data_IF_241355794424
#
_entry.id   IF_241355794424
#
_cell.length_a   1.000
_cell.length_b   1.000
_cell.length_c   1.000
_cell.angle_alpha   90.00
_cell.angle_beta   90.00
_cell.angle_gamma   90.00
#
_symmetry.space_group_name_H-M   'P 1'
#
loop_
_entity.id
_entity.type
_entity.pdbx_description
1 polymer ?
#
# COMPACT_ATOMS: atom_id res chain seq x y z
N UNK A 1 33.12 -27.08 -26.09
CA UNK A 1 33.09 -27.82 -24.77
C UNK A 1 31.62 -27.21 -24.35
N UNK A 2 30.40 -27.92 -23.77
CA UNK A 2 29.38 -27.19 -23.44
C UNK A 2 30.18 -25.95 -21.56
N UNK A 3 29.00 -24.76 -21.73
CA UNK A 3 29.04 -24.20 -21.07
C UNK A 3 28.62 -24.85 -19.59
N UNK A 4 29.44 -24.72 -18.55
CA UNK A 4 29.07 -25.30 -17.19
C UNK A 4 28.07 -24.78 -17.03
N UNK A 5 27.00 -25.27 -16.54
CA UNK A 5 25.04 -25.00 -15.89
C UNK A 5 26.05 -24.27 -14.39
N UNK A 6 25.91 -23.07 -14.83
CA UNK A 6 26.35 -21.71 -13.44
C UNK A 6 25.01 -22.28 -12.68
N UNK A 7 25.04 -22.89 -11.73
CA UNK A 7 24.04 -23.03 -10.60
C UNK A 7 23.55 -21.34 -9.97
N UNK A 8 22.62 -20.85 -10.58
CA UNK A 8 22.38 -19.62 -9.98
C UNK A 8 21.79 -19.03 -8.77
N UNK A 9 22.50 -19.19 -7.70
CA UNK A 9 22.05 -18.40 -6.48
C UNK A 9 21.19 -17.00 -6.98
N UNK A 10 19.50 -17.34 -6.31
CA UNK A 10 18.81 -16.25 -6.01
C UNK A 10 19.07 -15.46 -5.20
N UNK A 11 18.57 -13.94 -5.77
CA UNK A 11 18.74 -12.84 -4.65
C UNK A 11 17.37 -12.99 -3.92
N UNK A 12 17.06 -12.24 -2.99
CA UNK A 12 15.94 -11.68 -2.28
C UNK A 12 15.78 -10.12 -2.82
N UNK A 13 14.86 -10.06 -3.96
CA UNK A 13 14.61 -8.61 -4.09
C UNK A 13 13.52 -8.17 -3.39
N UNK A 14 13.63 -6.65 -3.20
CA UNK A 14 12.93 -6.27 -2.02
C UNK A 14 12.07 -4.93 -3.23
N UNK A 15 10.89 -4.80 -3.77
CA UNK A 15 10.56 -4.21 -4.94
C UNK A 15 10.01 -3.29 -4.12
N UNK A 16 9.87 -2.45 -2.93
CA UNK A 16 9.89 -1.55 -2.43
C UNK A 16 11.39 -1.45 -2.12
N UNK A 17 12.39 0.13 -2.23
CA UNK A 17 14.02 -0.17 -2.01
C UNK A 17 13.80 -0.09 -0.60
N UNK A 18 14.80 -0.86 0.33
CA UNK A 18 14.95 -1.05 2.03
C UNK A 18 15.54 0.67 2.11
N UNK A 19 16.52 1.73 1.14
CA UNK A 19 17.18 2.16 1.71
C UNK A 19 15.76 3.57 1.75
N UNK A 20 14.51 3.24 1.89
CA UNK A 20 13.33 4.34 1.98
C UNK A 20 12.74 3.89 3.23
N UNK A 21 13.45 2.88 3.97
CA UNK A 21 12.48 2.66 5.23
C UNK A 21 13.20 3.26 6.80
N UNK A 22 12.39 4.10 7.79
CA UNK A 22 12.92 4.18 9.24
C UNK A 22 13.55 3.34 10.09
N UNK A 23 14.12 3.65 11.21
CA UNK A 23 15.05 2.42 11.54
C UNK A 23 13.75 1.38 12.08
N UNK A 24 12.60 2.30 13.05
CA UNK A 24 11.87 1.28 13.98
C UNK A 24 10.69 0.65 13.46
N UNK A 25 10.61 0.89 12.24
CA UNK A 25 9.68 0.45 11.35
C UNK A 25 10.72 -0.85 10.95
N UNK A 26 11.90 -1.32 10.70
CA UNK A 26 12.46 -1.90 9.19
C UNK A 26 12.18 -3.25 9.22
N UNK A 27 11.82 -3.85 10.79
CA UNK A 27 12.52 -5.73 10.39
C UNK A 27 10.41 -5.77 10.00
N UNK A 28 9.87 -5.08 10.23
CA UNK A 28 7.61 -5.37 9.51
C UNK A 28 8.18 -5.17 8.10
N UNK A 29 8.98 -4.20 7.96
CA UNK A 29 8.69 -3.90 6.06
C UNK A 29 9.48 -4.37 5.69
N UNK A 30 10.61 -5.19 6.34
CA UNK A 30 12.14 -5.72 5.15
C UNK A 30 11.39 -7.29 5.04
N UNK A 31 10.69 -7.80 5.70
CA UNK A 31 10.35 -9.47 6.22
C UNK A 31 8.78 -9.27 5.27
N UNK A 32 7.65 -8.57 4.77
CA UNK A 32 6.95 -8.34 4.02
C UNK A 32 6.69 -9.29 2.84
N UNK A 33 6.35 -10.40 2.97
CA UNK A 33 6.74 -11.25 1.17
C UNK A 33 5.68 -10.51 0.44
N UNK A 34 4.52 -10.04 0.66
CA UNK A 34 4.00 -9.53 -0.83
C UNK A 34 4.79 -8.04 -1.67
N UNK A 35 5.82 -7.77 -1.10
CA UNK A 35 7.03 -7.69 -1.73
C UNK A 35 8.19 -7.77 -2.13
N UNK A 36 8.08 -9.55 -1.62
CA UNK A 36 9.67 -9.87 -1.92
C UNK A 36 9.49 -10.83 -2.93
N UNK A 37 10.58 -10.38 -3.88
CA UNK A 37 10.25 -11.65 -5.02
C UNK A 37 12.05 -12.37 -5.21
N UNK A 38 11.91 -13.34 -5.72
CA UNK A 38 13.16 -14.09 -6.36
C UNK A 38 13.52 -13.20 -7.59
N UNK A 39 14.65 -12.85 -7.50
CA UNK A 39 15.18 -12.41 -8.87
C UNK A 39 17.13 -13.10 -9.00
N UNK A 40 17.19 -12.74 -9.99
CA UNK A 40 18.73 -12.83 -10.38
C UNK A 40 19.96 -11.67 -10.07
N UNK A 41 20.72 -12.22 -9.51
CA UNK A 41 21.74 -11.39 -8.61
C UNK A 41 22.38 -10.19 -9.56
N UNK A 42 22.92 -10.38 -11.10
CA UNK A 42 23.27 -9.49 -11.59
C UNK A 42 21.92 -8.65 -12.01
N UNK A 43 20.58 -8.92 -11.97
CA UNK A 43 19.32 -7.72 -12.07
C UNK A 43 19.24 -7.01 -11.23
N UNK A 44 18.96 -7.98 -9.61
CA UNK A 44 19.17 -7.23 -8.19
C UNK A 44 20.36 -6.21 -8.29
N UNK A 45 21.31 -6.51 -8.22
CA UNK A 45 22.60 -5.29 -8.34
C UNK A 45 22.33 -4.50 -9.01
N UNK A 46 21.54 -4.26 -10.55
CA UNK A 46 21.42 -3.17 -11.62
C UNK A 46 20.43 -2.73 -10.93
N UNK A 47 19.00 -3.11 -10.95
CA UNK A 47 18.04 -2.65 -9.94
C UNK A 47 18.35 -1.71 -8.64
N UNK A 48 19.24 -1.96 -8.08
CA UNK A 48 19.64 -1.46 -6.72
C UNK A 48 18.28 -0.64 -5.99
N UNK A 49 18.51 0.27 -6.24
CA UNK A 49 17.17 2.11 -5.44
C UNK A 49 16.77 2.25 -7.20
N UNK A 50 16.79 2.08 -8.11
CA UNK A 50 16.47 2.86 -9.51
C UNK A 50 14.57 2.96 -9.16
N UNK A 51 14.01 3.76 -9.99
CA UNK A 51 12.68 4.23 -9.66
C UNK A 51 11.95 3.10 -11.12
N UNK A 52 10.91 2.78 -11.02
CA UNK A 52 10.42 1.85 -11.76
C UNK A 52 9.56 2.73 -12.92
N UNK A 53 10.33 2.42 -14.01
CA UNK A 53 9.65 3.33 -15.36
C UNK A 53 10.06 2.65 -16.51
N UNK A 54 9.30 3.09 -18.22
CA UNK A 54 9.41 2.57 -19.10
C UNK A 54 10.16 3.02 -19.66
N UNK A 55 10.85 2.39 -20.46
CA UNK A 55 12.53 2.61 -21.08
C UNK A 55 12.21 3.30 -22.34
N UNK A 56 12.91 4.86 -22.51
CA UNK A 56 12.62 5.25 -23.97
C UNK A 56 14.29 5.22 -24.91
N UNK A 57 15.18 4.95 -23.51
CA UNK A 57 16.51 5.51 -24.08
C UNK A 57 17.29 3.91 -23.28
N UNK A 58 17.17 2.64 -24.09
CA UNK A 58 18.23 1.49 -23.61
C UNK A 58 19.76 1.27 -23.55
N UNK A 59 20.01 1.23 -22.23
CA UNK A 59 21.13 1.67 -22.07
C UNK A 59 21.52 -0.07 -21.82
N UNK A 60 20.97 -1.03 -20.93
CA UNK A 60 20.76 -1.87 -20.81
C UNK A 60 19.82 -3.06 -21.24
N UNK A 61 19.75 -4.47 -21.21
CA UNK A 61 19.05 -5.43 -21.90
C UNK A 61 19.01 -6.72 -20.50
N UNK A 62 18.63 -7.23 -20.50
CA UNK A 62 18.46 -8.63 -19.61
C UNK A 62 19.11 -10.02 -20.79
N UNK A 63 20.04 -10.43 -20.55
CA UNK A 63 20.25 -11.84 -20.58
C UNK A 63 19.23 -12.69 -20.47
N UNK A 64 18.80 -12.65 -19.17
CA UNK A 64 17.62 -13.89 -18.80
C UNK A 64 15.77 -13.86 -19.78
N UNK A 65 15.99 -12.34 -20.07
CA UNK A 65 14.56 -11.87 -20.49
C UNK A 65 14.95 -10.57 -21.20
N UNK A 66 14.24 -10.36 -22.37
CA UNK A 66 15.04 -9.24 -23.29
C UNK A 66 14.03 -8.21 -22.77
N UNK A 67 12.66 -8.21 -22.39
CA UNK A 67 11.79 -7.33 -22.15
C UNK A 67 12.21 -6.55 -20.83
N UNK A 68 13.12 -6.77 -20.01
CA UNK A 68 13.70 -6.59 -18.91
C UNK A 68 15.34 -5.63 -18.85
N UNK A 69 15.01 -4.11 -18.57
CA UNK A 69 15.65 -3.29 -19.35
C UNK A 69 16.01 -1.76 -18.09
N UNK A 70 17.05 -1.44 -18.18
CA UNK A 70 17.64 -0.40 -17.65
C UNK A 70 17.89 1.05 -18.81
N UNK A 71 18.01 2.02 -18.46
CA UNK A 71 18.25 3.02 -19.44
C UNK A 71 17.23 4.47 -18.73
N UNK A 72 16.88 5.42 -19.62
CA UNK A 72 16.44 6.76 -19.68
C UNK A 72 14.93 6.58 -19.96
N UNK A 73 14.03 7.60 -18.76
CA UNK A 73 12.73 7.43 -19.40
C UNK A 73 12.58 8.37 -20.35
N UNK A 74 11.26 8.70 -20.41
CA UNK A 74 10.77 10.01 -21.84
C UNK A 74 11.25 11.39 -20.82
N UNK A 75 11.40 11.61 -19.74
CA UNK A 75 11.64 13.13 -19.18
C UNK A 75 13.26 13.10 -19.05
N UNK A 76 13.84 11.65 -19.52
CA UNK A 76 15.58 11.60 -19.56
C UNK A 76 16.43 11.17 -18.12
N UNK A 77 15.70 10.77 -17.18
CA UNK A 77 15.54 10.02 -15.88
C UNK A 77 15.54 8.52 -16.05
N UNK A 78 17.11 8.22 -15.19
CA UNK A 78 17.20 6.99 -15.18
C UNK A 78 16.22 6.08 -14.09
N UNK A 79 15.70 5.02 -14.69
CA UNK A 79 14.54 4.12 -14.64
C UNK A 79 14.98 2.81 -15.03
N UNK A 80 14.23 1.92 -14.32
CA UNK A 80 14.59 0.19 -14.47
C UNK A 80 12.93 -0.24 -15.10
N UNK A 81 12.79 -1.27 -16.05
CA UNK A 81 12.01 -1.51 -16.54
C UNK A 81 11.64 -3.29 -16.56
N UNK A 82 11.11 -3.47 -15.46
CA UNK A 82 10.97 -5.48 -15.27
C UNK A 82 10.10 -6.07 -16.39
N UNK A 83 10.72 -7.02 -16.39
CA UNK A 83 9.88 -8.34 -17.19
C UNK A 83 8.48 -7.92 -17.70
N UNK A 84 7.97 -7.94 -18.51
CA UNK A 84 6.77 -7.79 -18.99
C UNK A 84 5.65 -8.31 -18.08
N UNK A 85 6.20 -9.50 -18.14
CA UNK A 85 5.31 -10.58 -17.15
C UNK A 85 5.04 -10.39 -15.91
N UNK A 86 5.96 -9.36 -14.99
CA UNK A 86 6.14 -8.80 -13.97
C UNK A 86 5.90 -7.31 -13.46
N UNK A 87 5.17 -6.69 -14.74
CA UNK A 87 5.12 -5.38 -14.27
C UNK A 87 3.97 -4.91 -13.50
N UNK A 88 2.27 -5.86 -13.86
CA UNK A 88 1.77 -5.94 -12.91
C UNK A 88 1.87 -6.44 -11.36
N UNK A 89 2.87 -7.07 -11.75
CA UNK A 89 3.01 -7.78 -10.05
C UNK A 89 3.99 -6.62 -8.78
N UNK A 90 4.86 -6.31 -9.34
CA UNK A 90 5.25 -5.25 -9.33
C UNK A 90 4.44 -3.91 -8.98
N UNK A 91 3.53 -3.81 -9.96
CA UNK A 91 2.70 -2.25 -9.33
C UNK A 91 2.03 -2.80 -8.23
N UNK A 92 1.10 -4.08 -8.32
CA UNK A 92 0.18 -4.34 -6.74
C UNK A 92 1.29 -4.58 -5.35
N UNK A 93 2.53 -4.65 -5.66
CA UNK A 93 3.25 -5.02 -4.54
C UNK A 93 3.69 -3.60 -4.10
N UNK A 94 3.81 -2.28 -4.94
CA UNK A 94 4.00 -1.13 -4.16
C UNK A 94 2.79 -0.43 -4.03
N UNK A 95 1.84 -0.89 -4.65
CA UNK A 95 -0.01 -0.23 -4.24
C UNK A 95 -0.12 -0.68 -2.69
N UNK A 96 0.05 -2.16 -2.58
CA UNK A 96 -0.01 -2.74 -1.08
C UNK A 96 0.98 -2.11 -0.27
N UNK A 97 2.54 -2.02 -0.53
CA UNK A 97 3.17 -1.27 0.49
C UNK A 97 2.75 -0.10 1.21
N UNK A 98 2.61 1.07 -0.17
CA UNK A 98 2.14 2.57 -0.17
C UNK A 98 0.66 2.12 1.18
N UNK A 99 -0.41 1.89 0.94
CA UNK A 99 -1.36 1.68 1.46
C UNK A 99 -0.96 0.37 3.03
N UNK A 100 -0.42 -0.16 2.93
CA UNK A 100 -0.02 -0.81 4.33
C UNK A 100 0.70 0.08 5.35
N UNK A 101 1.61 0.72 4.77
CA UNK A 101 2.48 1.45 5.45
C UNK A 101 2.22 3.25 5.55
N UNK A 102 1.29 3.44 5.11
CA UNK A 102 0.97 4.89 4.41
C UNK A 102 2.10 5.47 4.08
N UNK A 103 2.40 5.20 3.03
CA UNK A 103 3.95 5.18 2.52
C UNK A 103 2.96 6.18 1.22
N UNK A 104 3.86 7.11 1.08
CA UNK A 104 4.17 8.03 -0.60
C UNK A 104 4.41 6.97 -1.27
N UNK A 105 4.16 6.85 -2.82
CA UNK A 105 5.04 5.69 -3.76
C UNK A 105 6.77 6.45 -3.93
N UNK A 106 7.53 5.24 -3.92
CA UNK A 106 8.79 5.91 -3.83
C UNK A 106 9.15 7.30 -5.09
N UNK A 107 9.85 8.13 -4.72
CA UNK A 107 9.78 9.50 -5.83
C UNK A 107 8.84 9.93 -6.63
N UNK A 108 8.22 10.93 -6.01
CA UNK A 108 7.23 11.66 -6.34
C UNK A 108 7.29 12.61 -7.42
N UNK A 109 7.87 12.24 -8.53
CA UNK A 109 7.86 13.09 -9.68
C UNK A 109 6.67 12.21 -9.98
N UNK A 110 5.53 12.84 -10.42
CA UNK A 110 4.00 12.65 -10.48
C UNK A 110 3.27 11.43 -12.27
N UNK A 111 4.73 11.04 -12.79
CA UNK A 111 4.78 10.07 -13.57
C UNK A 111 4.51 8.73 -12.76
N UNK A 112 4.55 8.37 -11.83
CA UNK A 112 4.93 6.98 -11.59
C UNK A 112 3.79 6.60 -11.08
N UNK A 113 2.47 7.24 -10.40
CA UNK A 113 1.42 6.28 -10.66
C UNK A 113 0.91 6.52 -11.55
N UNK A 114 0.66 6.63 -12.51
CA UNK A 114 0.40 6.16 -14.08
C UNK A 114 0.74 5.72 -14.92
N UNK A 115 2.15 5.16 -14.86
CA UNK A 115 2.90 4.17 -15.22
C UNK A 115 2.36 2.59 -14.43
N UNK A 116 2.70 2.62 -13.12
CA UNK A 116 1.95 1.91 -12.66
C UNK A 116 0.86 1.28 -12.55
N UNK A 117 -0.13 1.95 -12.43
CA UNK A 117 -2.04 2.12 -13.23
C UNK A 117 -1.79 1.40 -14.42
N UNK A 118 -1.12 1.59 -15.61
CA UNK A 118 -1.20 1.52 -17.31
C UNK A 118 -0.41 -0.49 -17.02
N UNK A 119 0.68 -0.78 -16.39
CA UNK A 119 1.28 -1.75 -15.79
C UNK A 119 0.00 -3.10 -15.14
N UNK A 120 -0.14 -2.28 -13.87
CA UNK A 120 -1.53 -3.01 -13.28
C UNK A 120 -2.33 -3.48 -13.95
N UNK A 121 -2.94 -2.38 -15.21
CA UNK A 121 -3.79 -2.72 -16.44
C UNK A 121 -3.36 -3.94 -17.41
N UNK A 122 -2.33 -3.88 -18.14
CA UNK A 122 -1.48 -4.58 -18.64
C UNK A 122 -1.21 -6.07 -18.56
N UNK A 123 -1.30 -5.94 -17.23
CA UNK A 123 -0.68 -6.81 -16.85
C UNK A 123 -1.48 -7.59 -15.77
N UNK A 124 -2.86 -7.79 -15.64
CA UNK A 124 -3.76 -8.10 -14.56
C UNK A 124 -2.99 -9.70 -13.79
N UNK A 125 -3.56 -9.90 -12.81
CA UNK A 125 -3.36 -10.68 -12.06
C UNK A 125 -3.60 -12.61 -12.71
N UNK A 126 -2.30 -13.21 -12.74
CA UNK A 126 -2.29 -14.27 -12.80
C UNK A 126 -2.64 -15.35 -12.00
N UNK A 127 -2.89 -16.73 -12.31
CA UNK A 127 -2.98 -17.72 -11.58
C UNK A 127 -1.47 -17.42 -10.61
N UNK A 128 -0.26 -17.87 -10.87
CA UNK A 128 0.70 -17.29 -10.19
C UNK A 128 0.79 -16.86 -8.40
N UNK A 129 0.00 -15.08 -9.26
CA UNK A 129 0.19 -14.52 -8.68
C UNK A 129 -1.03 -14.70 -7.68
N UNK A 130 -2.18 -15.11 -7.81
CA UNK A 130 -3.07 -15.50 -6.78
C UNK A 130 -2.51 -16.50 -5.88
N UNK A 131 -2.00 -17.30 -6.37
CA UNK A 131 -1.19 -18.57 -5.56
C UNK A 131 -0.49 -18.28 -5.07
N UNK A 132 0.35 -17.01 -4.94
CA UNK A 132 1.59 -16.52 -4.03
C UNK A 132 0.60 -15.75 -3.08
N UNK A 133 -0.32 -15.11 -3.31
CA UNK A 133 -0.99 -14.77 -2.30
C UNK A 133 -1.55 -15.25 -1.29
N UNK A 134 -2.00 -16.61 -2.18
CA UNK A 134 -2.53 -17.66 -1.07
C UNK A 134 -1.20 -18.18 0.63
N UNK A 135 -0.77 -18.32 -0.34
CA UNK A 135 0.75 -18.85 0.09
C UNK A 135 1.64 -17.85 1.33
N UNK A 136 1.29 -16.58 0.60
CA UNK A 136 1.79 -15.54 1.83
C UNK A 136 0.50 -15.38 3.07
N UNK A 137 -0.72 -15.77 2.92
CA UNK A 137 -1.55 -15.06 3.72
C UNK A 137 -1.80 -16.23 4.97
N UNK A 138 -1.08 -17.61 4.61
CA UNK A 138 -1.23 -19.04 5.34
C UNK A 138 0.26 -18.32 6.47
N UNK A 139 0.79 -17.55 6.06
CA UNK A 139 2.32 -17.88 7.02
C UNK A 139 2.51 -15.68 7.55
N UNK A 140 1.37 -15.08 7.20
CA UNK A 140 1.87 -13.39 7.31
C UNK A 140 0.21 -13.14 7.97
N UNK A 141 -0.92 -14.11 7.41
CA UNK A 141 -2.61 -13.33 8.16
C UNK A 141 -2.63 -12.14 7.56
N UNK A 142 -1.80 -11.58 6.42
CA UNK A 142 -2.47 -10.33 5.64
C UNK A 142 -2.55 -10.77 4.53
N UNK A 143 -3.24 -9.71 3.26
CA UNK A 143 -3.44 -10.32 2.12
C UNK A 143 -3.09 -9.28 0.92
N UNK A 144 -2.91 -8.76 0.08
CA UNK A 144 -2.54 -8.00 -0.94
C UNK A 144 -3.71 -8.10 -1.81
N UNK A 145 -4.65 -7.03 -1.03
CA UNK A 145 -5.62 -6.16 -2.26
C UNK A 145 -6.03 -6.05 -3.36
N UNK A 146 -4.54 -5.84 -4.11
CA UNK A 146 -4.72 -5.13 -5.19
C UNK A 146 -4.62 -6.59 -6.49
N UNK A 147 -3.95 -7.62 -5.72
CA UNK A 147 -4.48 -9.00 -6.42
C UNK A 147 -5.48 -9.36 -5.83
N UNK A 148 -6.40 -9.42 -5.19
CA UNK A 148 -7.90 -10.09 -5.16
C UNK A 148 -8.95 -9.31 -5.62
N UNK A 149 -8.47 -7.80 -5.51
CA UNK A 149 -9.84 -7.05 -5.82
C UNK A 149 -9.23 -5.92 -6.92
N UNK A 150 -8.36 -6.43 -8.26
CA UNK A 150 -7.66 -5.25 -9.20
C UNK A 150 -8.42 -4.30 -9.15
N UNK A 151 -9.69 -4.33 -8.73
CA UNK A 151 -10.53 -2.63 -9.16
C UNK A 151 -10.08 -1.44 -8.00
N UNK A 152 -9.53 -1.44 -6.93
CA UNK A 152 -9.38 -1.20 -6.17
C UNK A 152 -8.38 -0.15 -6.54
N UNK A 153 -7.35 -0.35 -7.02
CA UNK A 153 -6.36 0.80 -7.57
C UNK A 153 -7.29 1.50 -8.21
N UNK A 154 -8.42 1.47 -9.07
CA UNK A 154 -9.06 2.97 -9.70
C UNK A 154 -9.99 3.83 -8.66
N UNK A 155 -9.69 3.27 -7.39
CA UNK A 155 -10.42 3.83 -6.25
C UNK A 155 -9.33 5.06 -5.11
N UNK A 156 -8.07 4.33 -6.26
CA UNK A 156 -7.28 5.39 -5.02
C UNK A 156 -6.14 5.75 -5.66
N UNK A 157 -6.28 7.77 -5.31
CA UNK A 157 -4.92 8.57 -5.54
C UNK A 157 -4.57 7.78 -4.69
N UNK A 158 -3.11 7.89 -4.80
CA UNK A 158 -1.70 7.61 -4.62
C UNK A 158 -0.87 8.64 -4.09
N UNK A 159 -1.39 9.77 -4.45
CA UNK A 159 -0.73 11.19 -4.58
C UNK A 159 -1.13 11.56 -2.89
N UNK A 160 -1.99 11.28 -2.98
CA UNK A 160 -2.36 11.68 -1.34
C UNK A 160 -3.68 11.33 -0.06
N UNK A 161 -3.61 9.84 -1.27
CA UNK A 161 -4.80 9.09 -0.31
C UNK A 161 -6.27 9.40 -0.35
N UNK A 162 -6.43 10.74 -1.50
CA UNK A 162 -7.87 11.18 -1.48
C UNK A 162 -8.38 9.74 -2.54
N UNK A 163 -10.14 10.82 -2.57
CA UNK A 163 -10.59 9.72 -3.64
C UNK A 163 -10.94 10.60 -4.46
N UNK A 164 -10.45 10.38 -6.15
CA UNK A 164 -10.96 11.42 -7.09
C UNK A 164 -12.32 11.65 -7.35
N UNK A 165 -13.56 11.90 -5.89
CA UNK A 165 -14.80 11.79 -5.75
C UNK A 165 -14.98 13.27 -5.40
N UNK A 166 -15.21 14.32 -6.09
CA UNK A 166 -15.34 15.66 -5.47
C UNK A 166 -16.77 15.37 -4.31
N UNK A 167 -16.70 15.54 -3.22
CA UNK A 167 -17.75 16.20 -2.20
C UNK A 167 -17.10 16.95 -1.82
N UNK A 168 -18.12 18.30 -1.77
CA UNK A 168 -17.78 19.72 -1.89
C UNK A 168 -16.85 19.71 -0.16
N UNK A 169 -16.85 20.50 0.12
CA UNK A 169 -16.41 21.49 1.46
C UNK A 169 -15.83 21.19 2.58
N UNK A 170 -15.21 20.34 3.32
CA UNK A 170 -14.65 20.20 4.35
C UNK A 170 -13.38 20.80 4.40
N UNK A 171 -13.19 21.92 4.80
CA UNK A 171 -11.94 22.75 5.41
C UNK A 171 -10.62 21.52 5.87
N UNK A 172 -10.06 21.50 5.32
CA UNK A 172 -8.72 20.08 5.65
C UNK A 172 -7.75 21.00 6.33
N UNK A 173 -7.95 21.20 7.60
CA UNK A 173 -7.13 21.47 8.32
C UNK A 173 -6.24 20.08 8.79
N UNK A 174 -4.65 19.90 8.28
CA UNK A 174 -4.03 19.13 7.95
C UNK A 174 -3.43 19.65 9.84
N UNK A 175 -3.88 19.04 10.74
CA UNK A 175 -3.22 18.87 12.05
C UNK A 175 -2.64 17.79 12.20
N UNK A 176 -1.04 17.96 12.58
CA UNK A 176 -0.34 17.24 13.32
C UNK A 176 -0.22 16.31 13.69
N UNK A 177 -1.77 15.42 13.96
CA UNK A 177 -2.35 14.45 14.58
C UNK A 177 -1.82 13.28 13.55
N UNK A 178 -1.17 12.37 13.50
CA UNK A 178 -0.47 11.00 13.01
C UNK A 178 -1.43 9.86 13.47
N UNK A 179 -2.17 9.32 12.63
CA UNK A 179 -3.66 8.49 12.54
C UNK A 179 -2.94 6.93 12.42
N UNK A 180 -2.84 5.96 12.57
CA UNK A 180 -2.16 5.18 11.73
C UNK A 180 -3.10 3.66 12.22
N UNK A 181 -3.59 3.02 10.95
CA UNK A 181 -4.74 1.71 11.22
C UNK A 181 -3.86 0.62 10.91
N UNK A 182 -3.20 -0.37 12.10
CA UNK A 182 -2.66 -1.11 12.23
C UNK A 182 -3.20 -2.63 12.50
N UNK A 183 -3.60 -3.66 11.64
CA UNK A 183 -3.04 -3.87 10.30
C UNK A 183 -4.26 -3.30 9.26
N UNK A 184 -3.75 -2.56 8.48
CA UNK A 184 -4.62 -2.11 7.22
C UNK A 184 -3.84 -2.59 5.88
N UNK A 185 -4.29 -3.20 4.78
CA UNK A 185 -5.27 -3.77 5.20
C UNK A 185 -5.47 -4.93 6.16
N UNK A 186 -6.62 -5.33 6.52
CA UNK A 186 -7.18 -6.13 7.52
C UNK A 186 -8.32 -7.35 7.47
N UNK A 187 -8.04 -8.73 7.18
CA UNK A 187 -9.50 -9.52 7.82
C UNK A 187 -10.15 -9.87 8.87
N UNK A 188 -9.83 -9.33 10.02
CA UNK A 188 -10.46 -9.75 11.34
C UNK A 188 -10.81 -8.67 12.37
N UNK A 189 -10.01 -7.98 12.36
CA UNK A 189 -9.63 -5.95 12.63
C UNK A 189 -8.39 -5.70 12.35
N UNK A 190 -8.80 -4.09 12.80
CA UNK A 190 -7.63 -3.52 12.69
C UNK A 190 -7.66 -2.40 13.94
N UNK A 191 -6.70 -1.40 14.67
CA UNK A 191 -6.48 -0.79 15.44
C UNK A 191 -6.23 0.41 14.47
N UNK A 192 -7.45 1.76 14.74
CA UNK A 192 -6.91 2.35 14.48
C UNK A 192 -6.44 3.27 16.18
N UNK A 193 -4.97 3.79 15.82
CA UNK A 193 -4.24 4.34 16.78
C UNK A 193 -3.90 5.71 16.35
N UNK A 194 -4.44 6.85 17.67
CA UNK A 194 -3.63 8.11 17.50
C UNK A 194 -3.30 8.55 18.58
N UNK A 195 -2.88 9.59 18.88
CA UNK A 195 -2.44 10.53 20.32
C UNK A 195 -3.04 11.72 20.37
N UNK A 196 -3.63 11.23 21.67
CA UNK A 196 -4.03 12.76 22.20
C UNK A 196 -3.27 13.69 23.54
N UNK A 197 -3.09 15.14 22.49
CA UNK A 197 -1.93 15.90 23.55
C UNK A 197 -2.80 16.99 24.33
N UNK A 198 -4.27 17.14 23.99
CA UNK A 198 -4.99 17.69 24.99
C UNK A 198 -6.53 17.19 25.04
N UNK A 199 -6.71 17.07 26.12
CA UNK A 199 -8.02 16.06 26.83
C UNK A 199 -9.14 17.00 27.25
N UNK A 200 -8.71 18.54 27.53
CA UNK A 200 -9.60 19.18 27.92
C UNK A 200 -10.70 20.29 27.14
N UNK A 201 -10.31 19.68 25.88
CA UNK A 201 -11.54 19.95 24.75
C UNK A 201 -12.30 19.23 24.24
N UNK A 202 -11.45 18.07 24.90
CA UNK A 202 -13.07 16.83 24.60
C UNK A 202 -13.93 16.63 25.50
N UNK A 203 -14.96 16.57 25.63
CA UNK A 203 -16.63 16.19 26.01
C UNK A 203 -15.81 14.74 26.86
N UNK A 204 -14.90 13.77 26.98
CA UNK A 204 -14.89 12.65 27.46
C UNK A 204 -14.81 11.45 26.10
N UNK A 205 -15.48 12.16 25.02
CA UNK A 205 -16.29 10.77 24.17
C UNK A 205 -15.15 11.36 23.26
N UNK A 206 -14.84 9.78 21.94
CA UNK A 206 -14.17 10.19 20.71
C UNK A 206 -15.10 8.88 19.90
N UNK A 207 -15.84 9.75 18.52
CA UNK A 207 -15.98 8.95 17.64
C UNK A 207 -15.62 8.85 16.38
N UNK A 208 -15.23 7.30 16.12
CA UNK A 208 -15.05 7.17 14.72
C UNK A 208 -16.14 6.71 13.88
N UNK A 209 -16.40 7.38 12.99
CA UNK A 209 -17.67 7.09 11.95
C UNK A 209 -16.91 6.14 11.07
N UNK A 210 -17.49 5.29 9.90
CA UNK A 210 -17.01 4.41 9.11
C UNK A 210 -17.92 4.52 8.12
N UNK A 211 -17.70 4.62 6.91
CA UNK A 211 -18.58 4.89 5.62
C UNK A 211 -18.13 3.79 4.28
N UNK A 212 -19.00 3.37 3.82
CA UNK A 212 -18.49 2.71 2.71
C UNK A 212 -17.81 3.88 1.33
N UNK A 213 -17.64 2.97 0.16
CA UNK A 213 -17.17 4.27 -1.08
C UNK A 213 -18.19 5.32 -1.64
N UNK A 214 -20.05 4.46 -1.15
CA UNK A 214 -20.54 5.44 -1.41
C UNK A 214 -20.92 6.53 -0.67
N UNK A 215 -20.32 6.71 0.36
CA UNK A 215 -20.55 7.45 1.59
C UNK A 215 -21.47 7.15 2.60
N UNK A 216 -22.03 5.75 2.47
CA UNK A 216 -23.25 5.68 3.83
C UNK A 216 -22.48 5.25 4.82
N UNK A 217 -23.26 5.17 6.35
CA UNK A 217 -22.24 5.49 7.62
C UNK A 217 -22.82 3.90 7.65
N UNK A 218 -21.90 2.96 7.63
CA UNK A 218 -21.87 1.79 7.97
C UNK A 218 -21.39 1.42 9.71
N UNK A 219 -20.49 2.26 10.29
CA UNK A 219 -20.10 1.65 11.72
C UNK A 219 -20.22 3.24 12.64
N UNK A 220 -20.60 3.07 13.97
CA UNK A 220 -19.92 4.72 14.60
C UNK A 220 -19.56 4.00 16.25
N UNK A 221 -18.21 4.10 16.02
CA UNK A 221 -17.38 3.50 17.14
C UNK A 221 -17.54 4.57 17.96
N UNK A 222 -17.26 4.00 19.48
CA UNK A 222 -17.43 5.51 20.33
C UNK A 222 -15.99 4.80 21.60
N UNK A 223 -15.30 5.63 21.90
CA UNK A 223 -14.60 5.54 23.19
C UNK A 223 -14.46 6.62 24.15
N UNK A 224 -14.46 6.28 25.31
CA UNK A 224 -14.50 7.00 26.19
C UNK A 224 -12.48 7.21 26.63
N UNK A 225 -12.30 8.75 26.58
CA UNK A 225 -11.13 9.41 26.92
C UNK A 225 -11.35 9.39 27.82
N UNK A 226 -10.04 9.24 28.82
CA UNK A 226 -9.89 9.82 30.30
C UNK A 226 -8.55 10.18 30.70
N UNK A 227 -7.46 10.71 29.63
CA UNK A 227 -6.63 11.41 29.86
C UNK A 227 -5.57 11.64 28.49
N UNK A 228 -4.90 11.81 28.55
CA UNK A 228 -3.95 12.26 27.32
C UNK A 228 -3.26 10.75 27.02
N UNK A 229 -2.58 10.84 26.02
CA UNK A 229 -1.52 9.98 25.41
C UNK A 229 -2.37 8.80 24.39
N UNK A 230 -1.41 8.19 24.19
CA UNK A 230 -2.12 6.69 23.20
C UNK A 230 -3.13 6.22 23.28
N UNK A 231 -4.15 6.19 22.12
CA UNK A 231 -5.99 6.03 22.41
C UNK A 231 -5.65 4.87 20.85
N UNK A 232 -6.36 3.66 21.08
CA UNK A 232 -6.60 2.90 20.47
C UNK A 232 -8.19 2.44 19.98
N UNK A 233 -8.64 2.49 19.12
CA UNK A 233 -10.32 1.95 18.62
C UNK A 233 -10.36 0.88 17.49
N UNK A 234 -10.92 -0.49 18.50
CA UNK A 234 -10.87 -1.25 17.23
C UNK A 234 -12.37 -1.42 16.25
N UNK A 235 -11.95 -1.62 14.84
CA UNK A 235 -12.89 -1.96 13.77
C UNK A 235 -12.70 -3.32 13.48
N UNK A 236 -14.07 -4.04 13.79
CA UNK A 236 -13.65 -5.33 13.28
C UNK A 236 -14.20 -6.17 11.64
N UNK A 237 -14.51 -4.78 11.02
CA UNK A 237 -15.06 -4.94 9.74
C UNK A 237 -16.56 -5.31 9.96
N UNK A 238 -17.52 -4.81 10.63
CA UNK A 238 -18.99 -5.49 10.75
C UNK A 238 -19.63 -4.22 10.97
N UNK A 239 -20.72 -4.09 10.48
CA UNK A 239 -21.84 -2.62 10.36
C UNK A 239 -22.51 -2.61 11.81
N UNK A 240 -23.53 -1.21 12.02
CA UNK A 240 -23.60 -1.12 13.42
C UNK A 240 -24.53 -2.36 13.86
N UNK A 241 -25.38 -3.22 13.19
CA UNK A 241 -26.10 -4.70 12.89
C UNK A 241 -25.02 -5.70 13.19
N UNK A 242 -23.77 -5.60 13.50
CA UNK A 242 -22.76 -6.51 14.26
C UNK A 242 -22.83 -7.75 12.93
N UNK A 243 -23.32 -7.37 11.46
CA UNK A 243 -23.42 -7.66 10.71
C UNK A 243 -22.19 -7.71 9.68
N UNK A 244 -21.58 -8.89 9.51
CA UNK A 244 -20.13 -8.95 8.72
C UNK A 244 -20.36 -7.99 7.02
N UNK A 245 -19.21 -6.57 6.59
CA UNK A 245 -19.80 -6.56 5.44
C UNK A 245 -18.89 -6.86 4.79
N UNK A 246 -18.29 -6.49 3.15
CA UNK A 246 -18.08 -6.68 2.21
C UNK A 246 -16.11 -6.35 2.22
N UNK A 247 -15.90 -7.10 1.68
CA UNK A 247 -14.25 -6.56 1.47
C UNK A 247 -14.48 -5.09 0.22
N UNK A 248 -13.41 -4.56 0.81
CA UNK A 248 -13.66 -3.24 0.36
C UNK A 248 -12.60 -2.16 0.69
N UNK A 249 -12.80 -1.05 0.27
CA UNK A 249 -12.24 0.12 0.84
C UNK A 249 -13.03 1.28 1.26
N UNK A 250 -13.03 1.40 2.84
CA UNK A 250 -13.98 2.21 3.67
C UNK A 250 -13.04 3.63 4.28
N UNK A 251 -13.86 4.57 3.98
CA UNK A 251 -13.31 5.77 4.84
C UNK A 251 -13.70 5.70 6.05
N UNK A 252 -12.93 6.26 7.01
CA UNK A 252 -13.53 6.63 8.29
C UNK A 252 -13.10 8.08 8.54
N UNK A 253 -13.83 8.44 9.75
CA UNK A 253 -13.89 9.96 10.00
C UNK A 253 -13.32 10.05 11.59
N UNK A 254 -12.58 10.66 12.22
CA UNK A 254 -12.30 10.38 13.47
C UNK A 254 -12.60 12.01 14.13
N UNK A 255 -13.56 12.26 14.89
CA UNK A 255 -13.75 13.77 15.68
C UNK A 255 -13.27 13.46 17.44
N UNK A 256 -12.09 14.59 16.93
CA UNK A 256 -11.92 14.42 18.48
C UNK A 256 -11.90 16.38 18.92
N UNK A 257 -13.07 16.34 20.14
CA UNK A 257 -12.98 18.26 19.87
C UNK A 257 -13.44 18.43 18.37
N UNK A 258 -13.07 19.52 18.35
CA UNK A 258 -13.50 20.43 17.24
C UNK A 258 -12.69 19.84 16.23
N UNK A 259 -11.46 19.11 15.89
CA UNK A 259 -10.88 18.51 14.93
C UNK A 259 -11.28 17.52 13.93
N UNK A 260 -11.35 17.32 12.99
CA UNK A 260 -11.99 16.29 12.34
C UNK A 260 -10.84 15.68 11.21
N UNK A 261 -10.76 14.16 11.26
CA UNK A 261 -9.53 13.57 10.30
C UNK A 261 -10.08 12.49 9.82
N UNK A 262 -9.81 12.34 8.90
CA UNK A 262 -10.47 11.58 7.63
C UNK A 262 -9.03 10.70 7.44
N UNK A 263 -9.49 9.44 7.01
CA UNK A 263 -8.70 8.14 6.39
C UNK A 263 -9.53 7.47 5.78
N UNK A 264 -8.45 6.51 5.55
CA UNK A 264 -9.00 4.71 4.71
C UNK A 264 -8.36 4.08 5.10
N UNK A 265 -9.14 2.56 5.30
CA UNK A 265 -9.23 1.45 5.60
C UNK A 265 -9.31 0.75 4.70
N UNK A 266 -8.85 -0.40 4.43
CA UNK A 266 -8.88 -1.62 3.33
C UNK A 266 -8.83 -3.00 4.42
N UNK A 267 -10.72 -3.57 4.51
CA UNK A 267 -10.99 -4.59 4.43
C UNK A 267 -10.82 -5.90 3.32
N UNK A 268 -10.08 -7.02 4.00
CA UNK A 268 -10.55 -8.15 3.05
C UNK A 268 -10.54 -9.45 3.48
N UNK A 269 -12.00 -10.25 3.31
CA UNK A 269 -12.48 -11.44 3.44
C UNK A 269 -12.47 -12.65 2.76
#
# INVERSE_FOLDING_TARGET
MPNPIHFQYFNREHTWPQSLFEEDELAQKKSDMHHLYPTNPDVNNLRANLPFGDIHTVFWVSIYDTTCKYGLNMDGEECFEPRDCHKGDAARALFYFAIRYDMELPDITGWHQEILKEWHTTDPPDSSEITRNEEVYILQENRNPFIDHPEFVDLIDFEDFSNPIGVDDFDYIKTSLHIVSYPNPFNSSTNISFFITDYTELNGLTEIKIYNIKGELINTLTKQIGKTGECKIIWNGKDDYRKDIQSGIYLYQLKIGKNVHSGKITLIR
#
